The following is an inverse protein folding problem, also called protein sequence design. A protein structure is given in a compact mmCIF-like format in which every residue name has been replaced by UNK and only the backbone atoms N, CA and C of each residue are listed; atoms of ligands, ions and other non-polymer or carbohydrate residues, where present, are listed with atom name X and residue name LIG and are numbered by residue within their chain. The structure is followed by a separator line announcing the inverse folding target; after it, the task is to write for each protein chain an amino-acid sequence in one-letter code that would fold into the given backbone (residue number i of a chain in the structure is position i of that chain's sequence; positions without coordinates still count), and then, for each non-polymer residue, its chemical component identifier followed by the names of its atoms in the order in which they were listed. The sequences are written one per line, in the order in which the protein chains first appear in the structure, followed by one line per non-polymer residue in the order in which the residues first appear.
data_IF_455285934080
#
_entry.id   IF_455285934080
#
_cell.length_a   1.000
_cell.length_b   1.000
_cell.length_c   1.000
_cell.angle_alpha   90.00
_cell.angle_beta   90.00
_cell.angle_gamma   90.00
#
_symmetry.space_group_name_H-M   'P 1'
#
loop_
_entity.id
_entity.type
_entity.pdbx_description
1 polymer ?
#
# COMPACT_ATOMS: atom_id res chain seq x y z
N UNK A 1 20.93 -9.93 16.02
CA UNK A 1 20.20 -9.54 14.66
C UNK A 1 20.72 -7.61 14.16
N UNK A 2 20.71 -7.27 13.20
CA UNK A 2 20.88 -6.07 12.85
C UNK A 2 19.33 -5.69 12.53
N UNK A 3 19.07 -4.17 12.94
CA UNK A 3 18.43 -3.78 12.46
C UNK A 3 18.17 -2.42 12.47
N UNK A 4 17.23 -1.49 11.47
CA UNK A 4 17.14 -0.17 11.86
C UNK A 4 15.80 0.46 12.53
N UNK A 5 16.16 0.87 13.74
CA UNK A 5 15.00 1.39 14.56
C UNK A 5 15.32 2.96 15.32
N UNK A 6 14.07 3.14 15.79
CA UNK A 6 14.05 4.54 16.40
C UNK A 6 13.57 4.68 17.99
N UNK A 7 13.91 5.63 18.73
CA UNK A 7 14.00 5.68 20.34
C UNK A 7 13.02 6.73 20.57
N UNK A 8 13.16 8.00 19.43
CA UNK A 8 12.46 8.90 19.96
C UNK A 8 12.13 9.81 18.32
N UNK A 9 10.41 10.04 18.35
CA UNK A 9 9.83 10.55 17.20
C UNK A 9 10.78 11.74 16.95
N UNK A 10 11.28 11.71 16.08
CA UNK A 10 11.85 12.72 15.27
C UNK A 10 12.10 12.74 13.75
N UNK A 11 12.00 14.53 13.63
CA UNK A 11 12.04 14.72 11.63
C UNK A 11 13.11 13.69 10.86
N UNK A 12 12.27 13.34 9.52
CA UNK A 12 13.74 12.15 9.56
C UNK A 12 14.96 12.83 8.63
N UNK A 13 15.11 14.31 8.92
CA UNK A 13 16.41 14.84 8.60
C UNK A 13 17.35 14.89 9.84
N UNK A 14 16.72 14.11 11.03
CA UNK A 14 17.60 14.16 12.14
C UNK A 14 18.54 13.10 11.82
N UNK A 15 19.88 13.18 12.60
CA UNK A 15 20.70 12.07 12.65
C UNK A 15 20.07 11.03 13.16
N UNK A 16 19.25 10.97 14.62
CA UNK A 16 18.86 10.12 15.59
C UNK A 16 17.36 9.88 14.67
N UNK A 17 16.98 10.02 14.11
CA UNK A 17 15.54 9.78 13.40
C UNK A 17 15.89 8.25 13.20
N UNK A 18 16.28 7.82 12.49
CA UNK A 18 16.42 6.22 12.93
C UNK A 18 17.85 5.69 12.88
N UNK A 19 18.26 4.79 13.76
CA UNK A 19 19.65 4.25 13.98
C UNK A 19 19.96 2.97 13.89
N UNK A 20 21.31 2.33 12.89
CA UNK A 20 21.07 1.21 12.90
C UNK A 20 21.68 0.52 14.60
N UNK A 21 20.80 -0.51 14.50
CA UNK A 21 21.09 -1.24 16.08
C UNK A 21 20.96 -2.68 15.92
N UNK A 22 21.73 -3.57 17.42
CA UNK A 22 22.16 -4.70 17.50
C UNK A 22 20.43 -5.31 18.45
N UNK A 23 19.66 -5.69 17.42
CA UNK A 23 18.95 -6.44 18.71
C UNK A 23 18.70 -8.40 18.74
N UNK A 24 18.16 -8.85 20.08
CA UNK A 24 18.03 -10.26 19.86
C UNK A 24 17.35 -11.06 18.84
N UNK A 25 17.39 -12.15 18.48
CA UNK A 25 16.73 -12.86 17.45
C UNK A 25 15.51 -13.04 18.25
N UNK A 26 14.22 -12.64 17.28
CA UNK A 26 13.11 -13.21 17.67
C UNK A 26 12.57 -14.57 17.73
N UNK A 27 12.08 -14.86 18.42
CA UNK A 27 11.44 -16.33 18.55
C UNK A 27 9.88 -16.76 17.20
N UNK A 28 9.68 -17.50 16.99
CA UNK A 28 8.08 -17.30 16.31
C UNK A 28 7.58 -17.91 17.18
N UNK A 29 6.35 -17.37 17.41
CA UNK A 29 4.67 -17.99 18.35
C UNK A 29 4.54 -19.23 16.96
N UNK A 30 3.03 -19.61 17.86
CA UNK A 30 2.93 -20.97 17.05
C UNK A 30 2.39 -21.18 15.54
N UNK A 31 1.54 -19.75 15.31
CA UNK A 31 1.20 -19.27 14.12
C UNK A 31 2.38 -18.64 12.79
N UNK A 32 3.72 -18.11 13.69
CA UNK A 32 4.77 -17.40 13.20
C UNK A 32 5.70 -18.04 12.59
N UNK A 33 5.78 -17.55 11.26
CA UNK A 33 7.09 -17.72 10.25
C UNK A 33 8.33 -16.76 10.67
N UNK A 34 9.24 -17.25 10.95
CA UNK A 34 10.53 -16.45 11.12
C UNK A 34 10.90 -16.62 9.65
N UNK A 35 11.25 -15.47 9.02
CA UNK A 35 11.41 -14.77 7.71
C UNK A 35 12.82 -14.06 7.64
N UNK A 36 13.84 -14.34 7.59
CA UNK A 36 15.17 -14.16 6.50
C UNK A 36 14.84 -12.85 5.37
N UNK A 37 14.87 -11.88 6.25
CA UNK A 37 14.61 -10.63 4.72
C UNK A 37 15.47 -10.19 4.19
N UNK A 38 14.95 -10.32 2.86
CA UNK A 38 16.36 -10.08 1.60
C UNK A 38 16.21 -8.55 1.07
N UNK A 39 14.68 -8.09 0.85
CA UNK A 39 14.58 -6.30 0.41
C UNK A 39 13.19 -5.94 1.39
N UNK A 40 12.78 -4.84 1.49
CA UNK A 40 11.94 -3.95 2.09
C UNK A 40 11.40 -2.66 1.26
N UNK A 41 10.04 -2.29 1.23
CA UNK A 41 9.89 -1.19 0.46
C UNK A 41 8.86 -0.46 1.68
N UNK A 42 9.23 0.67 1.39
CA UNK A 42 8.68 1.91 2.66
C UNK A 42 7.98 2.67 2.00
N UNK A 43 6.81 2.56 2.99
CA UNK A 43 5.38 3.59 3.05
C UNK A 43 5.21 4.41 4.01
N UNK A 44 3.90 5.49 3.54
CA UNK A 44 3.66 6.42 4.61
C UNK A 44 3.26 6.43 5.95
N UNK A 45 2.90 5.05 6.35
CA UNK A 45 2.35 4.57 7.59
C UNK A 45 3.75 4.38 8.53
N UNK A 46 5.34 4.15 7.84
CA UNK A 46 6.52 4.19 8.26
C UNK A 46 6.84 5.29 8.54
N UNK A 47 5.99 6.47 8.10
CA UNK A 47 6.73 7.71 8.45
C UNK A 47 5.92 8.34 9.58
N UNK A 48 4.90 8.52 9.30
CA UNK A 48 3.48 8.31 10.08
C UNK A 48 3.98 8.07 11.85
N UNK A 49 4.02 6.34 11.84
CA UNK A 49 4.87 6.14 12.60
C UNK A 49 5.22 6.69 13.92
N UNK A 50 6.97 6.77 12.97
CA UNK A 50 8.25 7.26 13.21
C UNK A 50 7.84 9.01 13.56
N UNK A 51 6.99 9.70 13.46
CA UNK A 51 6.38 11.27 13.62
C UNK A 51 6.14 11.23 15.15
N UNK A 52 4.53 10.19 14.98
CA UNK A 52 3.40 10.64 15.97
C UNK A 52 3.31 9.28 17.50
N UNK A 53 4.32 8.52 17.11
CA UNK A 53 4.25 7.26 17.98
C UNK A 53 5.70 7.38 18.69
N UNK A 54 5.69 7.76 19.55
CA UNK A 54 7.02 7.50 20.59
C UNK A 54 7.03 6.06 21.16
N UNK A 55 8.25 5.44 21.49
CA UNK A 55 8.38 4.27 21.32
C UNK A 55 8.56 4.46 22.85
N UNK A 56 7.83 2.82 23.80
CA UNK A 56 7.64 3.03 25.27
C UNK A 56 8.91 3.30 25.95
N UNK A 57 9.40 3.34 27.05
CA UNK A 57 10.45 2.94 28.22
C UNK A 57 11.64 3.16 27.32
N UNK A 58 12.14 3.94 26.53
CA UNK A 58 13.47 3.77 25.57
C UNK A 58 13.83 2.64 24.82
N UNK A 59 12.85 1.76 24.68
CA UNK A 59 12.94 0.91 23.57
C UNK A 59 12.93 0.80 22.30
N UNK A 60 13.62 0.29 21.67
CA UNK A 60 13.94 0.23 20.02
C UNK A 60 12.71 0.08 19.50
N UNK A 61 12.35 0.86 18.60
CA UNK A 61 10.83 0.59 18.03
C UNK A 61 11.34 0.65 16.26
N UNK A 62 11.11 -0.89 15.62
CA UNK A 62 11.54 -1.40 14.69
C UNK A 62 10.26 -1.09 13.58
N UNK A 63 10.26 -0.29 12.65
CA UNK A 63 9.43 0.14 11.43
C UNK A 63 9.15 -0.91 10.24
N UNK A 64 8.87 -0.62 9.00
CA UNK A 64 8.97 -1.37 8.12
C UNK A 64 7.36 -2.33 7.76
N UNK A 65 7.03 -2.30 6.96
CA UNK A 65 5.13 -2.71 6.95
C UNK A 65 5.12 -2.87 5.17
N UNK A 66 6.59 -3.76 4.72
CA UNK A 66 6.44 -4.24 3.65
C UNK A 66 7.58 -5.12 3.45
N UNK A 67 7.84 -6.20 2.96
CA UNK A 67 9.05 -7.45 3.13
C UNK A 67 9.28 -8.46 1.89
N UNK A 68 10.08 -8.74 1.60
CA UNK A 68 10.24 -9.73 1.12
C UNK A 68 11.53 -10.86 1.67
N UNK A 69 11.47 -12.20 1.73
CA UNK A 69 12.40 -12.78 2.02
C UNK A 69 12.16 -14.60 1.79
N UNK A 70 12.79 -15.35 2.99
CA UNK A 70 13.25 -16.71 3.09
C UNK A 70 12.57 -17.02 4.54
N UNK A 71 11.51 -18.24 4.55
CA UNK A 71 11.61 -18.36 5.75
C UNK A 71 12.57 -19.65 6.40
N UNK A 72 12.76 -19.07 7.41
CA UNK A 72 14.07 -19.86 8.37
C UNK A 72 13.44 -20.66 9.11
N UNK A 73 12.10 -20.68 9.74
CA UNK A 73 11.70 -21.45 10.83
C UNK A 73 9.86 -21.28 10.92
N UNK A 74 9.57 -21.95 11.54
CA UNK A 74 8.21 -22.22 11.42
C UNK A 74 7.61 -22.38 13.29
N UNK A 75 6.74 -21.30 13.19
CA UNK A 75 6.28 -22.55 14.70
C UNK A 75 4.92 -23.71 14.35
N UNK A 76 4.87 -23.90 15.56
CA UNK A 76 4.41 -25.03 15.86
C UNK A 76 3.01 -25.45 15.41
N UNK A 77 2.09 -24.94 14.76
CA UNK A 77 0.83 -24.66 14.32
C UNK A 77 1.16 -24.14 12.91
N UNK A 78 1.62 -23.62 11.93
CA UNK A 78 1.63 -22.92 11.03
C UNK A 78 1.64 -24.35 9.80
N UNK A 79 0.95 -24.35 8.90
CA UNK A 79 0.29 -25.31 7.80
C UNK A 79 0.62 -24.76 6.34
N UNK A 80 0.99 -23.28 6.11
CA UNK A 80 0.58 -22.72 5.07
C UNK A 80 1.83 -23.15 4.28
N UNK A 81 3.00 -23.04 4.65
CA UNK A 81 4.52 -22.81 4.42
C UNK A 81 6.04 -23.37 5.38
N UNK A 82 6.37 -23.35 4.66
CA UNK A 82 8.04 -24.41 5.39
C UNK A 82 9.08 -23.76 5.16
N UNK A 83 9.97 -24.15 6.07
CA UNK A 83 11.47 -23.67 5.84
C UNK A 83 12.60 -23.37 4.62
N UNK A 84 12.35 -22.57 3.49
CA UNK A 84 12.94 -22.60 2.35
C UNK A 84 11.78 -21.33 1.36
N UNK A 85 10.27 -21.13 1.69
CA UNK A 85 9.92 -20.99 0.98
C UNK A 85 10.12 -19.43 0.63
N UNK A 86 9.90 -18.83 -0.08
CA UNK A 86 10.25 -17.20 -1.01
C UNK A 86 8.47 -16.93 -0.44
N UNK A 87 8.82 -15.60 0.57
CA UNK A 87 7.79 -15.11 0.63
C UNK A 87 7.43 -13.70 0.74
N UNK A 88 6.21 -13.03 0.81
CA UNK A 88 6.30 -11.56 0.40
C UNK A 88 5.06 -10.91 1.58
N UNK A 89 5.34 -9.73 2.31
CA UNK A 89 4.39 -9.44 3.17
C UNK A 89 4.27 -8.05 3.45
N UNK A 90 3.20 -7.74 4.62
CA UNK A 90 2.71 -6.09 4.98
C UNK A 90 3.36 -6.61 6.04
N UNK A 91 3.19 -7.23 7.10
CA UNK A 91 3.02 -7.67 8.40
C UNK A 91 1.95 -6.79 9.19
N UNK A 92 1.69 -6.42 10.45
CA UNK A 92 1.24 -6.40 10.98
C UNK A 92 1.53 -4.86 12.21
N UNK A 93 0.53 -3.92 12.26
CA UNK A 93 1.24 -2.51 12.88
C UNK A 93 1.13 -2.24 14.37
N UNK A 94 0.36 -3.85 15.08
CA UNK A 94 0.97 -3.86 16.11
C UNK A 94 2.15 -4.54 16.34
N UNK A 95 2.69 -4.64 15.90
CA UNK A 95 3.76 -5.55 16.09
C UNK A 95 5.09 -5.22 15.44
N UNK A 96 6.59 -5.51 16.01
CA UNK A 96 7.99 -4.91 15.31
C UNK A 96 7.55 -5.28 13.64
N UNK A 97 7.87 -4.24 13.38
CA UNK A 97 8.44 -4.50 11.57
C UNK A 97 9.77 -4.76 11.26
N UNK A 98 9.78 -4.74 9.75
CA UNK A 98 10.19 -5.73 8.95
C UNK A 98 11.53 -5.17 8.59
N UNK A 99 12.12 -3.73 8.99
CA UNK A 99 13.21 -3.14 9.16
C UNK A 99 14.44 -3.83 9.70
N UNK A 100 14.19 -5.23 9.48
CA UNK A 100 15.28 -6.16 10.13
C UNK A 100 15.99 -7.09 9.39
N UNK A 101 17.21 -8.01 9.98
CA UNK A 101 17.84 -9.56 9.41
C UNK A 101 16.55 -10.23 9.57
N UNK A 102 15.86 -10.23 10.40
CA UNK A 102 15.00 -11.33 10.95
C UNK A 102 13.68 -10.88 11.22
N UNK A 103 12.67 -11.62 10.85
CA UNK A 103 11.43 -10.83 11.34
C UNK A 103 10.10 -11.69 11.31
N UNK A 104 9.23 -11.26 12.31
CA UNK A 104 8.23 -12.52 12.96
C UNK A 104 6.76 -12.27 12.54
N UNK A 105 5.99 -13.24 11.42
CA UNK A 105 4.98 -12.64 11.11
C UNK A 105 4.09 -13.63 11.06
N UNK A 106 2.82 -13.37 11.19
CA UNK A 106 1.48 -14.59 11.12
C UNK A 106 1.66 -15.01 9.95
N UNK A 107 1.53 -16.28 9.28
CA UNK A 107 0.93 -17.34 8.24
C UNK A 107 0.52 -16.55 7.72
N UNK A 108 -1.03 -16.02 8.45
CA UNK A 108 -2.54 -15.80 7.26
C UNK A 108 -2.12 -14.29 6.76
N UNK A 109 -1.26 -13.77 7.07
CA UNK A 109 -1.28 -12.72 6.76
C UNK A 109 0.13 -12.50 5.21
N UNK A 110 0.66 -14.06 5.05
CA UNK A 110 1.75 -13.82 4.23
C UNK A 110 1.09 -14.15 2.89
N UNK A 111 1.99 -13.88 1.85
CA UNK A 111 1.91 -14.97 0.74
C UNK A 111 3.48 -15.23 -0.10
N UNK A 112 2.81 -16.32 -1.15
CA UNK A 112 4.17 -17.02 -2.17
C UNK A 112 4.48 -16.23 -2.62
N UNK A 113 5.80 -15.41 -2.29
CA UNK A 113 6.60 -14.41 -3.32
C UNK A 113 6.07 -14.55 -4.69
N UNK A 114 5.80 -13.72 -6.18
CA UNK A 114 5.86 -14.18 -7.35
C UNK A 114 7.67 -14.86 -7.62
N UNK A 115 7.29 -16.01 -8.48
CA UNK A 115 8.94 -16.84 -9.14
C UNK A 115 9.25 -15.93 -9.90
N UNK A 116 8.51 -15.12 -10.56
CA UNK A 116 9.17 -14.05 -11.85
C UNK A 116 10.08 -13.04 -11.19
N UNK A 117 9.63 -12.60 -9.78
CA UNK A 117 10.38 -11.27 -9.07
C UNK A 117 11.81 -11.74 -8.57
N UNK A 118 12.64 -10.55 -8.50
CA UNK A 118 13.38 -10.49 -7.39
C UNK A 118 13.08 -9.97 -6.03
N UNK A 119 13.70 -10.00 -4.80
CA UNK A 119 13.22 -9.39 -3.80
C UNK A 119 12.86 -8.48 -3.45
N UNK A 120 13.51 -7.66 -4.26
CA UNK A 120 13.05 -5.84 -4.22
C UNK A 120 12.11 -5.38 -4.88
N UNK A 121 12.23 -6.08 -5.85
CA UNK A 121 10.69 -6.10 -7.01
C UNK A 121 9.38 -6.53 -6.36
N UNK A 122 9.13 -7.49 -5.56
CA UNK A 122 8.27 -8.53 -5.13
C UNK A 122 7.55 -7.64 -3.49
N UNK A 123 9.07 -7.51 -3.13
CA UNK A 123 8.55 -6.00 -1.89
C UNK A 123 8.04 -5.06 -2.15
N UNK A 124 7.88 -4.12 -3.43
CA UNK A 124 7.11 -3.26 -3.47
C UNK A 124 5.81 -3.37 -3.72
N UNK A 125 5.33 -4.40 -3.17
CA UNK A 125 3.73 -4.99 -4.08
C UNK A 125 2.91 -4.89 -2.48
N UNK A 126 3.43 -5.83 -1.48
CA UNK A 126 2.03 -6.22 -0.44
C UNK A 126 0.99 -5.61 0.09
N UNK A 127 1.78 -4.24 0.80
CA UNK A 127 0.64 -3.08 1.57
C UNK A 127 0.14 -2.61 0.04
N UNK A 128 0.56 -2.43 -0.64
CA UNK A 128 0.09 -1.63 -1.13
C UNK A 128 -0.84 -2.64 -2.26
N UNK A 129 -0.73 -3.92 -2.89
CA UNK A 129 -1.46 -5.03 -3.18
C UNK A 129 -3.02 -4.73 -2.26
N UNK A 130 -2.58 -5.22 -1.44
CA UNK A 130 -3.79 -5.70 -0.11
C UNK A 130 -4.82 -4.23 -0.39
N UNK A 131 -4.34 -3.25 0.13
CA UNK A 131 -5.21 -1.87 0.19
C UNK A 131 -5.77 -1.71 -1.27
N UNK A 132 -5.08 -1.77 -2.28
CA UNK A 132 -6.11 -1.51 -3.53
C UNK A 132 -6.72 -2.82 -4.02
N UNK A 133 -6.49 -4.33 -3.56
CA UNK A 133 -7.27 -5.08 -3.55
C UNK A 133 -8.71 -5.16 -2.58
N UNK A 134 -8.21 -4.86 -1.38
CA UNK A 134 -9.42 -4.62 -0.32
C UNK A 134 -10.48 -3.57 -0.61
N UNK A 135 -9.59 -2.69 -1.07
CA UNK A 135 -10.41 -1.28 -1.54
C UNK A 135 -11.36 -1.19 -2.85
N UNK A 136 -11.05 -2.31 -4.12
CA UNK A 136 -11.31 -2.50 -5.29
C UNK A 136 -12.89 -3.12 -5.39
N UNK A 137 -12.45 -3.96 -4.35
CA UNK A 137 -13.55 -5.53 -4.07
C UNK A 137 -14.31 -5.46 -3.37
N UNK A 138 -13.86 -5.26 -2.26
CA UNK A 138 -14.24 -5.14 -0.72
C UNK A 138 -15.06 -4.25 -0.57
N UNK A 139 -14.55 -2.85 -0.52
CA UNK A 139 -15.17 -1.39 0.02
C UNK A 139 -15.97 -0.70 -1.32
N UNK A 140 -15.52 -0.76 -2.11
CA UNK A 140 -15.97 -0.25 -4.04
C UNK A 140 -16.93 -1.24 -4.40
N UNK A 141 -16.92 -2.70 -3.86
CA UNK A 141 -17.64 -3.70 -4.41
C UNK A 141 -17.82 -4.05 -5.91
N UNK A 142 -16.67 -3.97 -6.43
CA UNK A 142 -16.80 -3.46 -8.17
C UNK A 142 -16.53 -5.44 -8.34
N UNK A 143 -17.04 -5.73 -9.43
CA UNK A 143 -17.08 -7.15 -9.59
C UNK A 143 -15.99 -7.44 -10.92
N UNK A 144 -15.46 -8.11 -10.20
CA UNK A 144 -14.59 -9.09 -11.27
C UNK A 144 -14.92 -9.40 -12.58
N UNK A 145 -14.45 -9.14 -13.85
CA UNK A 145 -14.72 -9.54 -15.32
C UNK A 145 -15.18 -8.05 -15.81
N UNK A 146 -16.91 -8.21 -16.67
CA UNK A 146 -17.36 -7.16 -17.23
C UNK A 146 -18.57 -6.89 -16.56
N UNK A 147 -18.65 -7.28 -15.45
CA UNK A 147 -20.06 -6.98 -14.98
C UNK A 147 -20.59 -5.51 -14.46
N UNK A 148 -19.75 -5.03 -14.52
CA UNK A 148 -18.98 -3.27 -14.35
C UNK A 148 -19.01 -2.28 -15.27
N UNK A 149 -18.98 -3.01 -16.53
CA UNK A 149 -19.12 -2.36 -18.24
C UNK A 149 -20.11 -0.98 -18.16
N UNK A 150 -19.09 -0.05 -18.48
CA UNK A 150 -19.77 1.37 -18.64
C UNK A 150 -19.80 2.31 -17.40
N UNK A 151 -19.55 1.62 -16.06
CA UNK A 151 -19.17 2.22 -15.09
C UNK A 151 -17.67 2.65 -14.77
N UNK A 152 -17.22 3.67 -14.22
CA UNK A 152 -15.95 4.03 -14.42
C UNK A 152 -15.61 4.52 -12.88
N UNK A 153 -14.00 4.48 -12.25
CA UNK A 153 -13.22 5.11 -11.06
C UNK A 153 -12.18 5.82 -11.64
N UNK A 154 -12.45 6.83 -10.79
CA UNK A 154 -11.57 7.91 -10.53
C UNK A 154 -10.52 7.46 -9.73
N UNK A 155 -9.31 7.28 -9.55
CA UNK A 155 -8.66 7.53 -8.84
C UNK A 155 -7.25 8.68 -8.06
N UNK A 156 -7.62 9.15 -7.70
CA UNK A 156 -6.51 10.72 -6.76
C UNK A 156 -5.59 9.68 -6.08
N UNK A 157 -4.09 10.74 -7.24
CA UNK A 157 -2.81 9.91 -6.30
C UNK A 157 -3.00 8.97 -6.95
N UNK A 158 -2.81 8.57 -8.32
CA UNK A 158 -3.06 6.90 -9.19
C UNK A 158 -1.49 6.87 -9.20
N UNK A 159 -0.76 7.68 -9.23
CA UNK A 159 1.46 7.53 -9.62
C UNK A 159 1.68 7.06 -8.19
N UNK A 160 1.26 6.98 -6.91
CA UNK A 160 2.01 6.78 -5.76
C UNK A 160 1.61 5.16 -6.27
N UNK A 161 2.20 4.60 -4.36
CA UNK A 161 2.47 3.32 -4.54
C UNK A 161 0.91 2.33 -4.92
N UNK A 162 -0.28 2.99 -3.68
CA UNK A 162 -1.09 1.82 -3.80
C UNK A 162 -2.04 2.77 -5.27
N UNK A 163 -2.05 3.82 -6.03
CA UNK A 163 -2.81 4.10 -7.06
C UNK A 163 -1.80 3.64 -8.13
N UNK A 164 -0.57 3.11 -8.65
CA UNK A 164 0.14 2.62 -9.35
C UNK A 164 -0.36 0.59 -9.29
N UNK A 165 -0.66 -0.07 -8.23
CA UNK A 165 -1.53 -1.33 -8.11
C UNK A 165 -3.01 -1.20 -8.56
N UNK A 166 -3.42 -0.14 -8.35
CA UNK A 166 -4.81 0.09 -8.17
C UNK A 166 -5.35 0.49 -9.62
N UNK A 167 -4.64 0.81 -10.66
CA UNK A 167 -4.92 1.11 -11.60
C UNK A 167 -4.23 -0.01 -12.86
N UNK A 168 -3.92 -0.90 -12.37
CA UNK A 168 -3.55 -2.05 -12.84
C UNK A 168 -4.58 -3.02 -12.24
N UNK A 169 -5.09 -3.20 -11.05
CA UNK A 169 -5.99 -3.88 -11.11
C UNK A 169 -7.31 -3.70 -11.82
N UNK A 170 -7.92 -2.85 -11.36
CA UNK A 170 -8.75 -2.27 -12.51
C UNK A 170 -8.77 -2.55 -13.64
N UNK A 171 -7.31 -2.14 -14.26
CA UNK A 171 -7.66 -2.10 -15.74
C UNK A 171 -8.06 -3.54 -16.03
N UNK A 172 -7.05 -4.29 -15.82
CA UNK A 172 -7.34 -5.66 -15.94
C UNK A 172 -8.00 -7.09 -15.34
N UNK A 173 -8.21 -6.63 -14.11
CA UNK A 173 -9.79 -7.90 -13.36
C UNK A 173 -11.09 -6.76 -13.95
N UNK A 174 -11.31 -5.72 -14.22
CA UNK A 174 -12.52 -5.56 -14.01
C UNK A 174 -13.20 -5.11 -15.71
N UNK A 175 -14.31 -4.47 -15.66
CA UNK A 175 -15.07 -3.47 -17.00
C UNK A 175 -15.15 -2.41 -16.85
N UNK A 176 -14.19 -1.65 -15.75
CA UNK A 176 -14.34 0.08 -15.64
C UNK A 176 -13.40 0.80 -16.10
N UNK A 177 -14.09 2.39 -16.69
CA UNK A 177 -12.74 3.04 -17.62
C UNK A 177 -12.46 3.76 -16.13
N UNK A 178 -10.81 3.03 -16.58
CA UNK A 178 -10.41 3.66 -15.25
C UNK A 178 -9.54 5.49 -15.45
N UNK A 179 -9.36 6.03 -14.80
CA UNK A 179 -9.20 7.68 -14.73
C UNK A 179 -8.27 7.81 -13.97
N UNK A 180 -6.68 7.97 -13.53
CA UNK A 180 -6.35 8.21 -12.87
C UNK A 180 -5.65 9.83 -12.83
N UNK A 181 -5.59 10.25 -11.35
CA UNK A 181 -4.76 11.60 -11.39
C UNK A 181 -3.24 12.00 -11.11
N UNK A 182 -2.48 12.99 -12.18
CA UNK A 182 -1.65 12.87 -12.28
C UNK A 182 -1.53 14.32 -12.66
N UNK A 183 0.04 14.99 -11.83
CA UNK A 183 0.30 16.37 -12.05
C UNK A 183 1.44 16.81 -12.94
N UNK A 184 2.37 16.19 -12.62
CA UNK A 184 4.03 16.53 -13.37
C UNK A 184 3.65 15.00 -14.85
N UNK A 185 4.27 15.44 -15.79
CA UNK A 185 4.53 14.85 -16.75
C UNK A 185 4.82 13.29 -16.38
N UNK A 186 6.01 13.17 -16.02
CA UNK A 186 6.61 12.12 -15.60
C UNK A 186 5.53 10.69 -15.23
N UNK A 187 4.30 11.87 -13.78
CA UNK A 187 3.28 10.47 -13.30
C UNK A 187 2.29 10.39 -13.81
N UNK A 188 1.89 11.28 -14.94
CA UNK A 188 0.99 11.14 -16.06
C UNK A 188 1.46 10.11 -17.00
N UNK A 189 2.71 9.86 -17.90
CA UNK A 189 3.13 8.88 -18.24
C UNK A 189 3.25 7.36 -17.55
N UNK A 190 3.60 7.38 -16.53
CA UNK A 190 3.74 6.43 -15.37
C UNK A 190 2.31 5.75 -15.39
N UNK A 191 0.88 6.46 -15.02
CA UNK A 191 -0.39 6.40 -14.94
C UNK A 191 -0.54 5.99 -16.44
N UNK A 192 -0.45 6.15 -17.31
CA UNK A 192 -0.93 6.00 -18.70
C UNK A 192 -0.14 4.40 -18.96
N UNK A 193 1.27 4.38 -18.58
CA UNK A 193 2.05 2.59 -18.97
C UNK A 193 1.48 1.75 -18.19
N UNK A 194 0.60 2.12 -16.70
CA UNK A 194 -0.08 1.01 -16.29
C UNK A 194 -1.51 0.53 -16.57
N UNK A 195 -2.03 1.96 -17.79
CA UNK A 195 -3.10 1.09 -18.06
C UNK A 195 -4.35 2.11 -17.70
N UNK A 196 -4.26 3.03 -17.36
CA UNK A 196 -4.98 4.13 -17.17
C UNK A 196 -5.83 4.56 -18.51
N UNK A 197 -7.18 4.52 -18.33
CA UNK A 197 -7.71 5.06 -19.80
C UNK A 197 -7.43 6.40 -20.04
N UNK A 198 -7.61 7.17 -18.99
CA UNK A 198 -7.35 8.77 -19.23
C UNK A 198 -6.83 8.82 -17.73
N UNK A 199 -5.50 10.09 -18.03
CA UNK A 199 -5.41 10.68 -16.98
C UNK A 199 -5.67 12.57 -16.78
N UNK A 200 -5.72 12.98 -16.11
CA UNK A 200 -6.24 14.10 -15.82
C UNK A 200 -5.46 14.84 -14.66
N UNK A 201 -5.41 16.20 -14.48
CA UNK A 201 -4.92 17.26 -13.53
C UNK A 201 -5.94 17.50 -12.44
N UNK A 202 -4.91 17.01 -11.26
CA UNK A 202 -5.78 17.35 -9.93
C UNK A 202 -5.54 18.73 -9.35
N UNK A 203 -4.89 19.18 -10.08
CA UNK A 203 -4.36 20.49 -9.57
C UNK A 203 -5.69 21.94 -10.31
N UNK A 204 -6.44 21.15 -11.62
CA UNK A 204 -7.81 21.96 -12.17
C UNK A 204 -8.87 21.26 -11.40
N UNK A 205 -10.09 21.78 -11.47
CA UNK A 205 -11.45 21.47 -11.32
C UNK A 205 -11.62 20.36 -11.74
N UNK A 206 -11.76 18.95 -10.84
CA UNK A 206 -12.14 17.39 -11.38
C UNK A 206 -12.78 17.64 -12.30
N UNK A 207 -13.91 18.34 -11.89
CA UNK A 207 -15.86 18.10 -12.87
C UNK A 207 -15.05 18.61 -14.39
N UNK A 208 -14.23 19.51 -14.20
CA UNK A 208 -13.64 20.26 -16.14
C UNK A 208 -13.31 19.83 -16.59
N UNK A 209 -11.75 18.73 -15.93
CA UNK A 209 -11.13 17.78 -16.27
C UNK A 209 -12.09 16.50 -16.74
N UNK A 210 -12.94 15.81 -16.27
CA UNK A 210 -13.77 14.98 -16.22
C UNK A 210 -14.38 15.04 -18.13
N UNK A 211 -14.75 16.67 -17.58
CA UNK A 211 -15.54 16.78 -18.90
C UNK A 211 -14.71 17.27 -20.02
N UNK A 212 -13.55 17.85 -20.26
CA UNK A 212 -12.70 17.23 -21.32
C UNK A 212 -12.28 16.14 -21.57
N UNK A 213 -12.88 15.20 -20.67
CA UNK A 213 -12.53 13.92 -21.68
C UNK A 213 -13.93 12.51 -22.02
N UNK A 214 -14.65 13.98 -22.10
CA UNK A 214 -16.22 13.28 -22.11
C UNK A 214 -16.82 12.39 -21.07
N UNK A 215 -16.36 12.61 -19.93
CA UNK A 215 -17.36 12.15 -19.01
C UNK A 215 -17.80 12.80 -18.00
N UNK A 216 -18.92 13.03 -17.79
CA UNK A 216 -19.66 14.29 -16.61
C UNK A 216 -19.38 13.72 -15.25
N UNK A 217 -19.81 12.12 -15.08
CA UNK A 217 -19.73 11.97 -13.57
C UNK A 217 -19.39 10.54 -13.74
N UNK A 218 -18.46 9.94 -12.23
CA UNK A 218 -17.69 8.88 -12.46
C UNK A 218 -18.79 7.90 -11.45
N UNK A 219 -18.75 6.58 -11.27
CA UNK A 219 -19.63 5.62 -10.42
C UNK A 219 -19.04 5.64 -9.17
N UNK A 220 -17.68 6.04 -9.08
CA UNK A 220 -16.86 5.07 -7.96
C UNK A 220 -15.35 6.17 -8.26
N UNK A 221 -14.87 6.17 -6.78
CA UNK A 221 -13.47 6.86 -6.47
C UNK A 221 -12.65 6.69 -5.84
N UNK A 222 -11.63 6.39 -5.51
CA UNK A 222 -10.89 6.25 -4.66
C UNK A 222 -9.69 6.89 -4.31
N UNK A 223 -9.71 7.79 -3.61
CA UNK A 223 -9.39 9.55 -2.63
C UNK A 223 -8.23 8.22 -1.90
N UNK A 224 -6.54 8.31 -2.68
CA UNK A 224 -5.67 7.84 -1.87
C UNK A 224 -4.68 8.87 -1.27
N UNK A 225 -4.96 10.21 -1.51
CA UNK A 225 -4.42 11.39 -0.45
C UNK A 225 -5.01 12.65 -0.76
N UNK A 226 -4.75 13.43 0.45
CA UNK A 226 -5.53 14.80 0.42
C UNK A 226 -7.24 15.07 0.22
N UNK A 227 -7.22 14.04 0.71
CA UNK A 227 -9.11 13.50 0.70
C UNK A 227 -9.68 15.14 1.13
N UNK A 228 -9.52 15.52 2.17
CA UNK A 228 -10.01 16.66 2.76
C UNK A 228 -9.74 17.96 1.85
N UNK A 229 -8.70 18.54 0.68
CA UNK A 229 -9.11 19.28 -0.16
C UNK A 229 -9.64 19.15 -1.35
N UNK A 230 -9.70 17.67 -1.83
CA UNK A 230 -11.01 17.33 -2.89
C UNK A 230 -12.34 16.89 -2.84
N UNK A 231 -12.50 17.00 -1.12
CA UNK A 231 -13.83 16.50 -0.78
C UNK A 231 -14.77 16.51 -1.49
N UNK A 232 -15.07 17.71 -1.74
CA UNK A 232 -16.27 18.91 -2.24
C UNK A 232 -16.32 18.39 -3.90
N UNK A 233 -15.09 18.54 -4.28
CA UNK A 233 -14.89 18.13 -5.65
C UNK A 233 -15.03 16.89 -6.18
N UNK A 234 -14.41 15.48 -5.23
CA UNK A 234 -15.11 14.10 -5.45
C UNK A 234 -16.78 14.11 -5.33
N UNK A 235 -17.31 14.80 -4.27
CA UNK A 235 -18.73 14.71 -4.50
C UNK A 235 -19.37 15.21 -5.48
N UNK A 236 -18.87 16.19 -6.37
CA UNK A 236 -19.63 16.65 -7.13
C UNK A 236 -19.24 15.93 -8.35
N UNK A 237 -17.98 15.08 -8.85
CA UNK A 237 -17.93 14.24 -9.74
C UNK A 237 -18.45 13.03 -9.85
N UNK A 238 -19.21 12.32 -8.71
CA UNK A 238 -19.40 11.16 -8.68
C UNK A 238 -21.21 11.23 -8.64
N UNK A 239 -21.61 10.36 -9.44
CA UNK A 239 -23.06 10.28 -10.45
C UNK A 239 -23.70 9.87 -8.77
N UNK A 240 -25.27 10.62 -8.86
CA UNK A 240 -25.97 9.68 -8.03
C UNK A 240 -26.07 8.08 -7.91
N UNK A 241 -25.75 7.83 -6.01
CA UNK A 241 -25.48 6.19 -5.62
C UNK A 241 -24.12 5.69 -5.74
N UNK A 242 -23.49 6.54 -6.23
CA UNK A 242 -22.06 6.77 -6.37
C UNK A 242 -21.02 6.15 -4.85
N UNK A 243 -20.00 5.53 -4.88
CA UNK A 243 -19.68 5.34 -3.93
C UNK A 243 -17.82 5.64 -3.97
N UNK A 244 -17.50 6.62 -2.82
CA UNK A 244 -16.35 6.84 -2.53
C UNK A 244 -15.67 6.21 -1.13
N UNK A 245 -14.22 5.47 -1.59
CA UNK A 245 -13.82 5.31 -0.68
C UNK A 245 -12.30 5.96 0.19
N UNK A 246 -11.74 5.78 0.83
CA UNK A 246 -10.61 6.08 1.09
C UNK A 246 -9.92 5.68 2.47
N UNK A 247 -7.99 6.04 2.23
CA UNK A 247 -7.47 5.98 2.74
C UNK A 247 -6.41 6.30 3.55
N UNK A 248 -6.45 7.59 3.32
CA UNK A 248 -5.83 8.86 3.94
C UNK A 248 -6.37 9.06 5.12
N UNK A 249 -5.66 10.18 6.28
CA UNK A 249 -6.07 10.38 7.06
C UNK A 249 -6.21 12.51 7.10
N UNK A 250 -7.10 12.69 6.82
CA UNK A 250 -7.92 14.15 6.21
C UNK A 250 -7.45 14.96 7.64
N UNK A 251 -6.30 16.06 7.53
CA UNK A 251 -6.62 16.85 8.50
C UNK A 251 -7.13 17.40 9.08
N UNK A 252 -8.67 18.00 7.68
CA UNK A 252 -10.19 18.71 8.67
C UNK A 252 -11.24 17.71 8.60
N UNK A 253 -11.66 17.74 9.43
CA UNK A 253 -13.34 16.97 9.29
C UNK A 253 -13.50 17.24 7.93
N UNK A 254 -14.35 15.80 7.49
CA UNK A 254 -15.28 15.44 6.24
C UNK A 254 -16.76 16.32 6.58
N UNK A 255 -17.19 17.01 5.86
CA UNK A 255 -18.64 17.18 6.23
C UNK A 255 -19.47 15.97 5.07
N UNK A 256 -19.78 15.30 6.03
CA UNK A 256 -20.11 13.79 5.15
C UNK A 256 -21.84 13.90 4.84
N UNK A 257 -22.81 15.53 4.91
CA UNK A 257 -23.69 15.78 4.68
C UNK A 257 -23.88 16.06 3.35
N UNK A 258 -22.84 16.81 2.99
CA UNK A 258 -22.47 16.33 0.95
C UNK A 258 -23.35 15.25 0.37
N UNK A 259 -22.74 14.16 1.19
CA UNK A 259 -22.92 12.90 0.38
C UNK A 259 -24.22 12.83 -0.18
N UNK A 260 -25.44 13.21 1.07
CA UNK A 260 -26.77 13.00 1.01
C UNK A 260 -27.61 13.24 0.21
N UNK A 261 -27.36 14.38 -0.78
CA UNK A 261 -28.58 14.69 -1.48
C UNK A 261 -28.11 13.39 -3.13
N UNK A 262 -27.06 12.66 -3.36
CA UNK A 262 -26.64 12.10 -4.09
C UNK A 262 -26.87 10.66 -3.84
N UNK A 263 -27.14 10.51 -2.43
CA UNK A 263 -27.29 9.43 -1.70
C UNK A 263 -26.14 8.16 -2.03
N UNK A 264 -24.69 8.89 -1.72
CA UNK A 264 -23.65 8.28 -1.82
C UNK A 264 -22.88 7.73 -0.50
N UNK A 265 -22.52 6.40 -1.50
CA UNK A 265 -21.43 5.50 0.27
C UNK A 265 -20.32 6.25 0.25
N UNK A 266 -19.87 5.86 1.88
CA UNK A 266 -18.46 6.55 1.49
C UNK A 266 -17.71 4.96 2.44
N UNK A 267 -17.05 4.74 2.50
CA UNK A 267 -16.04 3.38 3.09
C UNK A 267 -14.51 4.02 3.09
N UNK A 268 -13.94 3.65 4.60
CA UNK A 268 -12.49 3.45 4.55
C UNK A 268 -11.63 1.91 4.36
N UNK A 269 -10.82 2.00 3.73
CA UNK A 269 -10.16 1.01 3.84
C UNK A 269 -8.51 1.57 4.90
N UNK A 270 -8.66 0.12 5.57
CA UNK A 270 -7.20 0.49 6.42
C UNK A 270 -6.72 -1.31 6.51
N UNK A 271 -5.44 -1.67 5.47
CA UNK A 271 -5.40 -3.03 5.21
C UNK A 271 -5.13 -3.85 6.33
N UNK A 272 -4.20 -2.97 7.61
CA UNK A 272 -4.30 -3.55 8.64
C UNK A 272 -5.26 -4.40 9.69
N UNK A 273 -6.48 -3.81 9.12
CA UNK A 273 -7.58 -4.13 9.77
C UNK A 273 -8.02 -5.38 10.32
N UNK A 274 -7.72 -6.19 9.62
CA UNK A 274 -7.62 -7.93 9.93
C UNK A 274 -6.77 -8.39 10.74
N UNK A 275 -5.00 -8.22 10.81
CA UNK A 275 -3.77 -8.31 11.56
C UNK A 275 -4.55 -7.74 12.46
N UNK A 276 -4.81 -6.22 12.66
CA UNK A 276 -5.05 -5.69 14.05
C UNK A 276 -5.72 -5.92 14.86
N UNK A 277 -7.36 -6.92 14.24
CA UNK A 277 -8.46 -6.82 15.29
C UNK A 277 -8.19 -8.38 14.99
N UNK A 278 -7.26 -8.85 14.56
CA UNK A 278 -7.36 -10.72 14.41
C UNK A 278 -8.47 -11.77 13.61
N UNK A 279 -9.12 -10.65 12.96
CA UNK A 279 -10.35 -10.40 12.38
C UNK A 279 -10.48 -12.62 11.97
N UNK A 280 -11.70 -13.09 11.92
CA UNK A 280 -12.03 -14.21 10.87
C UNK A 280 -11.79 -14.77 9.61
N UNK A 281 -12.20 -13.52 8.91
CA UNK A 281 -11.63 -13.82 7.36
C UNK A 281 -9.87 -13.17 7.81
N UNK A 282 -9.21 -13.13 8.70
CA UNK A 282 -7.45 -12.76 8.48
C UNK A 282 -6.49 -13.25 7.15
N UNK A 283 -7.03 -14.67 7.05
CA UNK A 283 -6.46 -15.41 5.63
C UNK A 283 -6.79 -15.26 4.49
N UNK A 284 -7.44 -14.32 4.53
CA UNK A 284 -7.98 -13.70 3.06
C UNK A 284 -6.75 -12.79 2.83
N UNK A 285 -6.08 -12.06 3.11
CA UNK A 285 -4.64 -11.49 3.33
C UNK A 285 -3.46 -12.58 2.74
N UNK A 286 -3.89 -13.65 2.96
CA UNK A 286 -2.52 -14.49 2.20
C UNK A 286 -2.80 -15.02 1.06
N UNK A 287 -4.57 -15.27 0.37
CA UNK A 287 -5.11 -15.38 -0.78
C UNK A 287 -5.10 -14.79 -1.76
N UNK A 288 -5.29 -13.05 -0.90
CA UNK A 288 -5.24 -12.45 -1.79
C UNK A 288 -3.73 -11.69 -2.72
N UNK A 289 -2.71 -12.25 -1.74
CA UNK A 289 -1.29 -12.37 -2.16
C UNK A 289 -1.00 -12.92 -2.71
N UNK A 290 -1.31 -14.44 -2.87
CA UNK A 290 -1.20 -15.72 -4.01
C UNK A 290 -1.90 -15.21 -5.06
N UNK A 291 -2.60 -14.78 -5.09
CA UNK A 291 -3.56 -14.59 -6.15
C UNK A 291 -2.87 -13.17 -6.62
N UNK A 292 -2.07 -12.48 -6.71
CA UNK A 292 -1.49 -11.29 -6.94
C UNK A 292 0.00 -11.86 -7.83
N UNK A 293 0.38 -12.65 -7.06
CA UNK A 293 2.09 -13.24 -7.41
C UNK A 293 1.18 -13.98 -8.46
N UNK A 294 0.34 -14.88 -8.78
CA UNK A 294 -0.03 -15.69 -9.82
C UNK A 294 -0.39 -14.64 -10.92
N UNK A 295 -0.95 -13.14 -11.04
CA UNK A 295 -1.13 -12.51 -11.81
C UNK A 295 0.19 -11.83 -11.89
N UNK A 296 1.07 -11.45 -11.62
CA UNK A 296 2.42 -11.42 -11.99
C UNK A 296 3.54 -12.48 -12.53
N UNK A 297 3.19 -13.42 -11.76
CA UNK A 297 3.76 -14.79 -12.71
C UNK A 297 2.92 -14.81 -13.75
N UNK A 298 1.52 -14.31 -14.36
CA UNK A 298 1.35 -14.47 -15.91
C UNK A 298 1.27 -13.40 -16.47
N UNK A 299 2.38 -12.31 -16.18
CA UNK A 299 2.68 -10.86 -16.86
C UNK A 299 1.43 -10.06 -17.05
N UNK A 300 0.45 -10.28 -15.86
CA UNK A 300 -0.83 -9.29 -16.38
C UNK A 300 -0.86 -8.40 -15.36
N UNK A 301 -0.09 -8.36 -14.07
CA UNK A 301 0.31 -7.08 -12.90
C UNK A 301 1.78 -7.38 -13.23
N UNK A 302 2.31 -6.08 -12.81
CA UNK A 302 4.35 -5.86 -13.19
C UNK A 302 4.30 -5.42 -11.60
N UNK A 303 5.44 -5.46 -11.20
CA UNK A 303 5.89 -4.54 -10.09
C UNK A 303 5.87 -3.24 -10.20
N UNK A 304 5.89 -2.38 -9.07
CA UNK A 304 5.65 -1.11 -9.30
C UNK A 304 6.99 0.16 -8.68
N UNK A 305 7.91 -1.05 -8.19
CA UNK A 305 9.00 -0.33 -7.77
C UNK A 305 9.45 1.25 -8.91
N UNK A 306 9.83 2.34 -7.66
CA UNK A 306 9.76 3.31 -8.76
C UNK A 306 11.44 3.88 -8.30
N UNK A 307 11.87 3.32 -6.85
CA UNK A 307 13.46 3.43 -6.75
C UNK A 307 13.86 2.55 -6.06
N UNK A 308 15.26 2.65 -6.15
CA UNK A 308 16.11 1.98 -5.31
C UNK A 308 17.23 2.51 -4.63
N UNK A 309 16.78 2.51 -3.35
CA UNK A 309 17.88 3.35 -1.98
C UNK A 309 19.09 2.70 -1.68
N UNK A 310 19.79 1.42 -2.31
CA UNK A 310 20.82 0.46 -1.75
C UNK A 310 20.11 -0.20 -0.33
N UNK A 311 21.32 -0.68 0.41
CA UNK A 311 21.16 -1.80 1.54
C UNK A 311 20.60 -1.05 2.65
N UNK A 312 19.58 -1.61 3.26
CA UNK A 312 18.68 -1.64 4.35
C UNK A 312 19.96 -0.88 5.50
N UNK A 313 19.81 0.26 5.79
CA UNK A 313 20.78 0.79 7.26
C UNK A 313 19.45 1.82 7.16
N UNK A 314 20.01 2.78 8.38
CA UNK A 314 19.35 3.97 8.58
C UNK A 314 19.69 5.57 7.86
N UNK A 315 20.47 5.29 7.35
CA UNK A 315 21.15 6.56 6.49
C UNK A 315 19.81 6.59 5.00
N UNK A 316 19.64 4.99 4.62
CA UNK A 316 19.24 5.11 3.45
C UNK A 316 17.64 4.83 3.80
N UNK A 317 17.17 4.77 4.37
CA UNK A 317 15.95 4.71 5.18
C UNK A 317 15.53 6.54 5.82
N UNK A 318 16.46 7.37 5.99
CA UNK A 318 15.88 8.23 6.43
C UNK A 318 15.90 8.71 5.05
N UNK A 319 16.39 8.71 4.58
CA UNK A 319 16.51 9.43 2.82
C UNK A 319 15.25 8.90 2.53
N UNK A 320 15.04 7.76 2.16
CA UNK A 320 12.91 7.08 1.91
C UNK A 320 12.48 8.25 2.75
N UNK A 321 12.35 7.58 4.02
CA UNK A 321 11.46 8.82 4.63
C UNK A 321 11.09 10.38 4.15
N UNK A 322 12.41 10.79 3.73
CA UNK A 322 12.50 12.36 3.50
C UNK A 322 11.36 12.28 2.23
N UNK A 323 12.26 11.75 1.17
CA UNK A 323 11.06 11.43 0.12
C UNK A 323 10.11 11.17 -0.17
N UNK A 324 9.27 10.46 0.95
CA UNK A 324 7.71 10.20 1.03
C UNK A 324 7.32 11.44 1.52
N UNK A 325 8.13 11.72 2.37
CA UNK A 325 7.44 13.10 3.07
C UNK A 325 7.24 14.40 2.12
N UNK A 326 7.96 14.36 1.50
CA UNK A 326 7.72 15.46 0.03
C UNK A 326 6.84 15.59 -0.73
N UNK A 327 5.59 13.80 -0.70
CA UNK A 327 4.68 13.72 -1.88
C UNK A 327 5.44 13.70 -2.88
N UNK A 328 6.58 13.50 -3.60
CA UNK A 328 6.98 13.54 -4.81
C UNK A 328 7.41 12.20 -5.33
N UNK A 329 7.16 11.33 -4.50
CA UNK A 329 7.78 9.78 -4.29
C UNK A 329 6.76 9.19 -6.07
N UNK A 330 6.88 8.37 -6.78
CA UNK A 330 6.30 7.74 -8.01
C UNK A 330 6.69 6.28 -7.55
N UNK A 331 5.57 5.25 -7.34
CA UNK A 331 5.19 4.03 -7.38
C UNK A 331 6.30 3.80 -6.05
N UNK A 332 7.20 2.96 -5.93
CA UNK A 332 7.40 2.54 -4.42
C UNK A 332 9.27 2.62 -4.50
N UNK A 333 9.26 2.85 -2.90
CA UNK A 333 10.93 2.77 -2.46
C UNK A 333 11.07 1.37 -2.33
N UNK A 334 12.03 0.90 -2.45
CA UNK A 334 12.50 -0.24 -2.06
C UNK A 334 14.21 0.13 -1.90
N UNK A 335 14.61 -0.99 -0.72
CA UNK A 335 16.07 -1.21 0.03
C UNK A 335 16.22 -2.42 0.22
N UNK A 336 17.81 -3.35 -0.30
CA UNK A 336 17.54 -4.90 -0.40
C UNK A 336 19.36 -5.06 0.47
N UNK A 337 19.29 -5.95 1.65
CA UNK A 337 20.48 -6.68 1.92
C UNK A 337 20.81 -5.30 3.38
N UNK A 338 21.47 -5.98 4.22
CA UNK A 338 21.94 -5.46 5.32
C UNK A 338 23.37 -5.25 5.24
#
# INVERSE_FOLDING_TARGET
MKAVAYYHSLPADHADALLDVELPTPTPGPRDLLVEVKAISVNPVDTKIRRNVAPSDGAAKVLGWDASGIVKAVGSEVSLFQPGDRVYYAGAINRAGANSELHVVDERIVGHMPNSLPFAEAAALPLTAITAWELLFERLQITQGNADQGQSLLIVGAAGGVGSVLVQLARQLTGLTVIGTASRPETQAWVRELGAHHVIDHRQPLSEELKRIGIDQVTHVASLTQTDQHFAQLVEALAPQGRLALIDDPEQPLDIMQLKRKSLSLHWELMFTRSLFETADMIEQHRLLDRVAELVDAGTLRTTLGEHFGSINAANLRRAHALLESGTAKGKIVLEGF
#
